data_IF_684302419679
#
_entry.id   IF_684302419679
#
_cell.length_a   1.000
_cell.length_b   1.000
_cell.length_c   1.000
_cell.angle_alpha   90.00
_cell.angle_beta   90.00
_cell.angle_gamma   90.00
#
_symmetry.space_group_name_H-M   'P 1'
#
loop_
_entity.id
_entity.type
_entity.pdbx_description
1 polymer ?
#
# COMPACT_ATOMS: atom_id res chain seq x y z
N UNK A 1 16.71 2.81 -10.55
CA UNK A 1 15.04 2.77 -9.85
C UNK A 1 14.62 1.69 -10.61
N UNK A 2 14.18 0.44 -9.35
CA UNK A 2 12.99 -0.61 -9.91
C UNK A 2 11.80 0.44 -9.53
N UNK A 3 10.56 -0.31 -10.69
CA UNK A 3 9.09 0.15 -10.52
C UNK A 3 8.62 -1.21 -9.79
N UNK A 4 7.85 -0.87 -8.61
CA UNK A 4 6.91 -1.57 -7.76
C UNK A 4 5.40 -0.54 -7.07
N UNK A 5 4.47 -1.98 -6.78
CA UNK A 5 3.09 -0.95 -6.54
C UNK A 5 3.48 -0.70 -4.62
N UNK A 6 2.76 -0.20 -3.60
CA UNK A 6 3.35 0.53 -2.70
C UNK A 6 2.89 -1.25 -1.98
N UNK A 7 1.67 -1.93 -2.44
CA UNK A 7 1.84 -3.15 -1.36
C UNK A 7 2.77 -4.43 -1.89
N UNK A 8 4.01 -4.03 -2.83
CA UNK A 8 5.21 -4.83 -2.99
C UNK A 8 6.38 -4.82 -2.37
N UNK A 9 6.10 -3.29 -1.65
CA UNK A 9 7.40 -2.91 -0.93
C UNK A 9 7.80 -4.21 0.30
N UNK A 10 9.21 -4.21 0.40
CA UNK A 10 9.43 -5.12 1.10
C UNK A 10 10.59 -4.55 1.74
N UNK A 11 10.85 -5.18 3.32
CA UNK A 11 12.35 -4.67 4.23
C UNK A 11 13.20 -3.99 3.93
N UNK A 12 14.13 -4.67 2.32
CA UNK A 12 15.04 -4.29 1.63
C UNK A 12 15.08 -3.08 0.82
N UNK A 13 13.52 -2.77 0.94
CA UNK A 13 13.84 -0.84 0.52
C UNK A 13 13.18 0.06 1.22
N UNK A 14 13.23 -0.26 2.30
CA UNK A 14 13.67 0.40 3.91
C UNK A 14 14.89 1.30 3.74
N UNK A 15 15.39 2.31 4.21
CA UNK A 15 16.74 3.22 3.80
C UNK A 15 16.69 3.48 2.08
N UNK A 16 16.05 3.51 1.06
CA UNK A 16 15.98 3.16 -0.40
C UNK A 16 15.23 4.57 -0.36
N UNK A 17 15.78 5.46 -1.56
CA UNK A 17 15.11 6.71 -1.58
C UNK A 17 13.92 6.25 -3.14
N UNK A 18 12.44 6.49 -2.54
CA UNK A 18 11.61 6.39 -3.10
C UNK A 18 11.08 7.40 -3.60
N UNK A 19 9.86 7.11 -5.01
CA UNK A 19 9.38 8.60 -5.16
C UNK A 19 7.92 7.94 -5.74
N UNK A 20 6.64 8.59 -5.47
CA UNK A 20 5.26 8.10 -5.63
C UNK A 20 4.48 9.28 -6.05
N UNK A 21 3.07 9.06 -6.59
CA UNK A 21 1.79 10.45 -6.49
C UNK A 21 0.82 9.89 -5.18
N UNK A 22 0.56 11.03 -4.73
CA UNK A 22 -0.75 10.66 -3.85
C UNK A 22 -1.47 12.04 -3.94
N UNK A 23 -2.95 12.00 -4.30
CA UNK A 23 -3.61 13.02 -4.08
C UNK A 23 -3.30 14.44 -5.53
N UNK A 24 -2.92 13.81 -6.25
CA UNK A 24 -2.43 15.15 -7.10
C UNK A 24 -0.49 15.66 -6.91
N UNK A 25 0.01 15.23 -5.71
CA UNK A 25 1.44 15.32 -5.28
C UNK A 25 2.20 13.96 -5.59
N UNK A 26 3.24 15.00 -5.68
CA UNK A 26 4.61 14.07 -6.43
C UNK A 26 5.41 13.95 -5.05
N UNK A 27 5.68 13.23 -4.18
CA UNK A 27 6.16 12.54 -2.77
C UNK A 27 7.82 11.94 -3.39
N UNK A 28 8.91 12.44 -2.76
CA UNK A 28 10.37 11.96 -2.72
C UNK A 28 10.71 12.07 -1.75
N UNK A 29 11.57 10.89 -0.70
CA UNK A 29 12.18 10.84 -0.19
C UNK A 29 12.99 9.47 0.54
N UNK A 30 13.34 9.25 1.08
CA UNK A 30 14.07 8.54 2.24
C UNK A 30 12.57 7.14 2.96
N UNK A 31 12.42 6.09 2.24
CA UNK A 31 11.38 5.24 3.10
C UNK A 31 11.95 4.90 4.01
N UNK A 32 11.01 5.33 5.03
CA UNK A 32 11.35 4.80 7.04
C UNK A 32 10.75 3.75 7.26
N UNK A 33 9.35 3.80 6.85
CA UNK A 33 8.50 2.61 7.24
C UNK A 33 7.35 2.30 6.31
N UNK A 34 7.15 1.40 6.35
CA UNK A 34 5.50 0.94 5.92
C UNK A 34 4.38 -0.29 6.24
N UNK A 35 3.27 -0.25 6.01
CA UNK A 35 2.43 -0.87 6.57
C UNK A 35 1.08 -1.19 5.61
N UNK A 36 1.24 -2.56 5.12
CA UNK A 36 -0.03 -3.04 4.56
C UNK A 36 -1.06 -3.02 5.15
N UNK A 37 -2.56 -2.57 5.04
CA UNK A 37 -3.29 -3.16 6.04
C UNK A 37 -4.67 -3.31 4.95
N UNK A 38 -5.34 -4.71 5.14
CA UNK A 38 -6.04 -5.62 4.60
C UNK A 38 -7.42 -4.94 5.41
N UNK A 39 -8.47 -4.76 4.40
CA UNK A 39 -9.65 -4.16 4.68
C UNK A 39 -10.21 -5.58 4.08
N UNK A 40 -10.94 -6.17 5.04
CA UNK A 40 -12.43 -6.93 4.98
C UNK A 40 -13.30 -6.12 4.34
N UNK A 41 -14.28 -6.40 3.34
CA UNK A 41 -15.34 -5.78 3.47
C UNK A 41 -16.33 -6.49 3.98
N UNK A 42 -16.93 -5.97 4.97
CA UNK A 42 -17.93 -6.96 6.05
C UNK A 42 -19.30 -6.43 5.35
N UNK A 43 -19.78 -6.19 4.24
CA UNK A 43 -20.55 -5.42 3.57
C UNK A 43 -20.93 -7.29 2.80
N UNK A 44 -21.47 -8.29 3.47
CA UNK A 44 -21.67 -9.49 3.28
C UNK A 44 -23.26 -9.37 4.41
N UNK A 45 -24.17 -9.53 3.87
CA UNK A 45 -25.81 -9.36 4.30
C UNK A 45 -25.74 -10.75 4.74
N UNK A 46 -25.78 -11.20 5.93
CA UNK A 46 -25.05 -13.00 6.38
C UNK A 46 -26.21 -14.38 5.75
N UNK A 47 -25.33 -14.52 4.37
CA UNK A 47 -25.88 -15.51 3.70
C UNK A 47 -24.58 -16.70 3.81
N UNK A 48 -24.95 -17.63 5.06
CA UNK A 48 -24.28 -18.61 5.47
C UNK A 48 -23.50 -19.51 4.06
N UNK A 49 -22.76 -18.92 3.53
CA UNK A 49 -22.11 -19.64 2.53
C UNK A 49 -20.46 -19.50 2.89
N UNK A 50 -19.62 -20.53 3.39
CA UNK A 50 -18.23 -20.64 3.32
C UNK A 50 -17.67 -20.23 1.97
N UNK A 51 -17.82 -20.60 1.11
CA UNK A 51 -17.33 -20.60 -0.07
C UNK A 51 -16.99 -19.18 -0.73
N UNK A 52 -18.28 -18.50 -0.10
CA UNK A 52 -18.67 -16.94 -0.28
C UNK A 52 -17.29 -16.03 0.58
N UNK A 53 -17.11 -16.08 1.92
CA UNK A 53 -16.62 -15.51 2.35
C UNK A 53 -15.07 -15.65 1.51
N UNK A 54 -14.64 -16.61 0.57
CA UNK A 54 -13.66 -16.46 0.17
C UNK A 54 -13.19 -15.35 -1.31
N UNK A 55 -14.56 -14.87 -1.86
CA UNK A 55 -14.48 -14.23 -2.77
C UNK A 55 -14.98 -12.69 -2.75
N UNK A 56 -14.82 -12.13 -1.08
CA UNK A 56 -14.68 -10.69 -0.53
C UNK A 56 -13.37 -10.04 -1.45
N UNK A 57 -13.57 -9.07 -1.86
CA UNK A 57 -12.67 -8.74 -2.62
C UNK A 57 -11.67 -7.62 -2.09
N UNK A 58 -10.75 -8.27 -0.78
CA UNK A 58 -9.92 -7.65 0.02
C UNK A 58 -9.52 -6.57 -0.75
N UNK A 59 -9.71 -5.38 0.22
CA UNK A 59 -9.08 -4.03 -0.42
C UNK A 59 -7.93 -3.92 0.54
N UNK A 60 -6.25 -3.12 -0.35
CA UNK A 60 -5.46 -3.26 0.16
C UNK A 60 -5.13 -1.63 0.22
N UNK A 61 -4.84 -1.27 1.19
CA UNK A 61 -4.10 0.26 1.96
C UNK A 61 -2.97 -0.06 2.09
N UNK A 62 -2.49 0.73 2.13
CA UNK A 62 -0.97 1.12 2.75
C UNK A 62 -0.99 2.20 3.07
N UNK A 63 0.01 2.70 4.61
CA UNK A 63 0.34 3.51 4.79
C UNK A 63 2.33 3.51 4.71
N UNK A 64 2.61 4.74 4.06
CA UNK A 64 4.01 5.01 3.82
C UNK A 64 4.50 6.16 4.58
N UNK A 65 5.53 6.22 5.14
CA UNK A 65 6.35 6.78 5.92
C UNK A 65 7.84 6.91 4.66
N UNK A 66 7.96 8.49 4.56
CA UNK A 66 9.21 8.70 3.83
C UNK A 66 9.25 10.45 4.36
N UNK A 67 10.20 10.41 5.16
CA UNK A 67 10.62 11.92 5.78
C UNK A 67 10.80 13.11 4.66
N UNK A 68 10.25 13.79 4.98
CA UNK A 68 9.21 13.98 6.63
C UNK A 68 7.79 13.70 6.69
N UNK A 69 7.55 13.18 6.13
CA UNK A 69 5.81 13.01 5.19
C UNK A 69 5.59 11.38 5.51
N UNK A 70 4.22 11.47 6.24
CA UNK A 70 3.28 10.40 6.40
C UNK A 70 2.64 10.68 5.26
N UNK A 71 2.51 9.26 4.35
CA UNK A 71 0.78 9.16 3.33
C UNK A 71 0.13 7.33 3.87
N UNK A 72 -1.38 8.07 4.37
CA UNK A 72 -1.86 7.17 4.88
C UNK A 72 -3.02 6.54 3.90
N UNK A 73 -4.00 5.49 4.23
CA UNK A 73 -4.80 5.22 3.26
C UNK A 73 -4.41 4.97 1.70
N UNK A 74 -3.14 4.71 1.09
CA UNK A 74 -2.62 4.52 0.27
C UNK A 74 -3.40 3.47 -0.89
N UNK A 75 -3.96 3.15 -2.28
CA UNK A 75 -4.45 1.96 -2.68
C UNK A 75 -2.90 1.77 -2.74
N UNK A 76 -3.03 -0.20 -2.65
CA UNK A 76 -1.99 -0.87 -2.73
C UNK A 76 -1.33 -1.20 -4.23
N UNK A 77 -2.04 -0.90 -5.12
CA UNK A 77 -1.34 -0.98 -6.54
C UNK A 77 -0.67 0.51 -6.79
N UNK A 78 -0.76 1.51 -5.85
CA UNK A 78 -0.24 2.98 -6.29
C UNK A 78 1.20 2.72 -6.42
N UNK A 79 1.68 3.04 -7.84
CA UNK A 79 3.06 2.81 -8.44
C UNK A 79 4.24 3.31 -7.38
N UNK A 80 5.28 2.90 -6.92
CA UNK A 80 6.34 3.81 -6.88
C UNK A 80 7.90 3.38 -7.23
N UNK A 81 8.71 4.51 -7.60
CA UNK A 81 9.69 3.94 -8.24
C UNK A 81 10.65 4.19 -6.87
N UNK A 82 11.59 2.82 -6.55
CA UNK A 82 12.49 2.84 -5.79
C UNK A 82 13.96 2.77 -6.09
N UNK A 83 14.63 3.44 -5.74
CA UNK A 83 16.47 3.81 -5.58
C UNK A 83 16.90 2.23 -5.33
N UNK A 84 18.03 1.71 -6.21
CA UNK A 84 18.77 0.54 -6.30
C UNK A 84 19.71 0.65 -4.90
#
# INVERSE_FOLDING_TARGET
>A
MTAKTLATLQLDDVGRRVTFETNGTTVTGYLTDFRVETDYVTEVTMTQDPDEAARIPTRKTVTVTVWPWTATGLPGDTRVKVAR
#
